data_IF_981015365363
#
_entry.id   IF_981015365363
#
_cell.length_a   1.000
_cell.length_b   1.000
_cell.length_c   1.000
_cell.angle_alpha   90.00
_cell.angle_beta   90.00
_cell.angle_gamma   90.00
#
_symmetry.space_group_name_H-M   'P 1'
#
loop_
_entity.id
_entity.type
_entity.pdbx_description
1 polymer ?
#
# COMPACT_ATOMS: atom_id res chain seq x y z
N UNK A 1 0.50 -13.01 22.54
CA UNK A 1 -0.05 -13.65 20.98
C UNK A 1 -0.47 -12.86 20.32
N UNK A 2 -0.48 -12.84 19.00
CA UNK A 2 -0.87 -11.43 18.01
C UNK A 2 -2.31 -12.00 18.33
N UNK A 3 -3.37 -10.88 18.47
CA UNK A 3 -4.68 -11.54 18.12
C UNK A 3 -5.52 -11.20 16.93
N UNK A 4 -5.37 -12.52 15.63
CA UNK A 4 -5.66 -12.31 14.29
C UNK A 4 -7.50 -12.49 14.32
N UNK A 5 -7.88 -12.67 15.14
CA UNK A 5 -9.78 -12.90 15.33
C UNK A 5 -10.45 -11.28 15.56
N UNK A 6 -9.78 -10.33 15.70
CA UNK A 6 -10.47 -9.02 16.15
C UNK A 6 -10.89 -8.65 14.42
N UNK A 7 -12.16 -7.88 14.19
CA UNK A 7 -12.69 -7.43 12.45
C UNK A 7 -11.30 -6.21 12.31
N UNK A 8 -10.85 -5.85 13.25
CA UNK A 8 -9.49 -4.67 12.91
C UNK A 8 -8.50 -5.62 12.27
N UNK A 9 -8.08 -6.28 12.90
CA UNK A 9 -6.89 -7.29 12.56
C UNK A 9 -7.07 -8.06 11.70
N UNK A 10 -7.98 -8.53 11.10
CA UNK A 10 -8.49 -9.26 9.80
C UNK A 10 -8.65 -8.31 8.50
N UNK A 11 -9.26 -7.47 9.42
CA UNK A 11 -9.07 -6.29 8.30
C UNK A 11 -7.97 -5.74 7.50
N UNK A 12 -6.47 -5.58 8.63
CA UNK A 12 -5.47 -4.96 8.62
C UNK A 12 -4.66 -6.18 7.77
N UNK A 13 -4.92 -7.38 7.62
CA UNK A 13 -4.20 -8.21 7.06
C UNK A 13 -4.63 -8.68 5.41
N UNK A 14 -5.62 -8.35 5.42
CA UNK A 14 -6.25 -8.52 4.34
C UNK A 14 -5.98 -7.72 3.43
N UNK A 15 -5.71 -5.87 3.68
CA UNK A 15 -5.43 -5.15 3.38
C UNK A 15 -4.58 -5.02 2.58
N UNK A 16 -3.11 -5.10 4.10
CA UNK A 16 -2.10 -4.81 3.98
C UNK A 16 -1.43 -6.15 2.89
N UNK A 17 -1.91 -7.50 2.82
CA UNK A 17 -1.45 -8.71 1.60
C UNK A 17 -2.28 -7.91 0.83
N UNK A 18 -3.27 -7.02 0.24
CA UNK A 18 -3.51 -6.40 -1.22
C UNK A 18 -2.83 -5.67 -1.79
N UNK A 19 -2.52 -4.93 -0.38
CA UNK A 19 -1.57 -3.46 -0.83
C UNK A 19 -0.08 -3.79 -1.13
N UNK A 20 0.32 -4.83 -0.86
CA UNK A 20 1.29 -5.47 -0.67
C UNK A 20 1.84 -5.81 -2.71
N UNK A 21 0.58 -6.99 -3.08
CA UNK A 21 0.90 -7.17 -3.93
C UNK A 21 0.72 -5.95 -5.27
N UNK A 22 -0.05 -5.09 -4.75
CA UNK A 22 -0.64 -4.20 -5.89
C UNK A 22 1.35 -3.20 -5.67
N UNK A 23 2.11 -3.18 -4.83
CA UNK A 23 3.43 -2.33 -4.82
C UNK A 23 4.36 -3.48 -5.71
N UNK A 24 4.35 -4.30 -5.68
CA UNK A 24 4.94 -5.20 -5.99
C UNK A 24 4.35 -5.51 -7.51
N UNK A 25 3.14 -5.08 -7.95
CA UNK A 25 3.02 -5.34 -9.53
C UNK A 25 3.41 -3.75 -10.34
N UNK A 26 3.22 -2.91 -9.10
CA UNK A 26 3.73 -1.48 -10.05
C UNK A 26 5.45 -1.16 -9.87
N UNK A 27 5.89 -1.81 -8.64
CA UNK A 27 7.55 -2.20 -9.15
C UNK A 27 7.64 -2.98 -10.06
N UNK A 28 6.83 -3.91 -10.52
CA UNK A 28 7.37 -4.45 -12.04
C UNK A 28 7.09 -4.08 -13.31
N UNK A 29 6.11 -2.63 -13.10
CA UNK A 29 5.38 -2.50 -14.43
C UNK A 29 6.15 -1.07 -14.60
N UNK A 30 6.31 -0.20 -13.42
CA UNK A 30 7.56 0.98 -13.35
C UNK A 30 9.06 0.43 -13.86
N UNK A 31 8.85 1.52 -15.27
CA UNK A 31 10.41 1.86 -16.23
C UNK A 31 10.54 2.83 -15.82
N UNK A 32 10.17 3.76 -15.05
CA UNK A 32 10.49 5.38 -14.80
C UNK A 32 10.81 5.90 -13.48
N UNK A 33 11.90 6.47 -12.75
CA UNK A 33 12.22 7.40 -11.93
C UNK A 33 11.54 7.82 -11.06
N UNK A 34 11.38 7.59 -9.52
CA UNK A 34 10.11 7.68 -8.62
C UNK A 34 10.17 9.35 -8.65
N UNK A 35 9.02 9.82 -8.12
CA UNK A 35 8.66 11.41 -7.83
C UNK A 35 9.42 11.81 -6.61
N UNK A 36 10.39 12.59 -6.33
CA UNK A 36 10.87 12.94 -5.63
C UNK A 36 10.10 14.23 -4.71
N UNK A 37 9.78 13.74 -3.85
CA UNK A 37 8.75 15.18 -3.36
C UNK A 37 9.54 16.21 -2.43
N UNK A 38 8.72 17.52 -2.25
CA UNK A 38 9.81 18.61 -1.20
C UNK A 38 10.77 18.31 -0.42
N UNK A 39 10.20 17.31 0.24
CA UNK A 39 11.38 16.57 1.66
C UNK A 39 11.80 15.72 1.06
N UNK A 40 12.54 15.64 0.19
CA UNK A 40 13.54 14.60 -1.01
C UNK A 40 13.20 13.41 -0.53
N UNK A 41 12.13 12.91 0.25
CA UNK A 41 11.68 11.48 0.68
C UNK A 41 11.01 10.90 -0.93
N UNK A 42 11.54 9.71 -1.38
CA UNK A 42 10.76 9.23 -2.62
C UNK A 42 9.63 8.77 -2.08
N UNK A 43 8.57 9.35 -2.87
CA UNK A 43 7.19 8.97 -3.30
C UNK A 43 6.99 8.07 -4.55
N UNK A 44 6.70 7.20 -4.63
CA UNK A 44 6.54 6.38 -6.25
C UNK A 44 4.70 6.30 -6.34
N UNK A 45 4.45 5.83 -7.56
CA UNK A 45 2.82 5.13 -8.04
C UNK A 45 2.40 4.55 -6.81
N UNK A 46 3.11 3.46 -6.45
CA UNK A 46 3.18 2.71 -5.49
C UNK A 46 2.12 3.12 -4.28
N UNK A 47 3.03 4.04 -3.58
CA UNK A 47 2.41 4.72 -1.96
C UNK A 47 1.06 5.25 -2.55
N UNK A 48 0.86 6.20 -3.74
CA UNK A 48 -0.76 6.68 -3.64
C UNK A 48 -1.87 5.46 -3.99
N UNK A 49 -1.31 4.61 -4.60
CA UNK A 49 -1.73 3.28 -5.06
C UNK A 49 -2.58 2.58 -3.65
N UNK A 50 -1.52 2.36 -2.97
CA UNK A 50 -1.67 1.67 -1.76
C UNK A 50 -2.78 2.34 -0.98
N UNK A 51 -2.53 3.55 -0.71
CA UNK A 51 -3.17 4.83 -0.04
C UNK A 51 -4.77 4.84 -0.28
N UNK A 52 -4.57 4.79 -1.90
CA UNK A 52 -6.15 4.68 -1.98
C UNK A 52 -7.10 3.46 -1.59
N UNK A 53 -6.37 2.48 -2.20
CA UNK A 53 -6.89 0.75 -2.08
C UNK A 53 -7.27 0.96 -0.27
N UNK A 54 -6.43 1.38 0.87
CA UNK A 54 -6.82 1.53 1.64
C UNK A 54 -8.14 1.92 2.28
N UNK A 55 -7.49 3.47 2.18
CA UNK A 55 -8.61 4.16 2.16
C UNK A 55 -10.49 3.69 1.33
N UNK A 56 -10.42 3.05 0.22
CA UNK A 56 -11.47 2.62 -0.23
C UNK A 56 -12.47 1.66 0.46
N UNK A 57 -11.39 0.89 1.02
CA UNK A 57 -11.77 -0.68 1.80
C UNK A 57 -11.93 -0.29 3.49
N UNK A 58 -11.45 1.24 4.04
CA UNK A 58 -11.93 1.41 4.98
C UNK A 58 -13.22 2.39 5.65
N UNK A 59 -13.76 2.53 4.14
CA UNK A 59 -15.23 3.41 4.21
C UNK A 59 -16.33 2.72 4.51
#
# INVERSE_FOLDING_TARGET
MFNTNTPETQFALNTVRTASKLVAQVQAEMVTSAITKDDKSPVTIADFAAQALVGARAR
#
